data_IF_135381423025
#
_entry.id   IF_135381423025
#
_cell.length_a   1.000
_cell.length_b   1.000
_cell.length_c   1.000
_cell.angle_alpha   90.00
_cell.angle_beta   90.00
_cell.angle_gamma   90.00
#
_symmetry.space_group_name_H-M   'P 1'
#
loop_
_entity.id
_entity.type
_entity.pdbx_description
1 polymer ?
#
# COMPACT_ATOMS: atom_id res chain seq x y z
N UNK A 1 16.00 -45.36 -8.37
CA UNK A 1 15.75 -44.87 -9.62
C UNK A 1 14.57 -43.56 -9.59
N UNK A 2 15.00 -42.66 -9.55
CA UNK A 2 13.95 -41.03 -9.27
C UNK A 2 12.91 -41.00 -10.09
N UNK A 3 11.92 -41.61 -9.48
CA UNK A 3 10.66 -40.72 -9.90
C UNK A 3 11.02 -39.70 -11.45
N UNK A 4 10.35 -40.01 -12.44
CA UNK A 4 10.27 -38.91 -13.04
C UNK A 4 9.22 -38.05 -12.27
N UNK A 5 9.91 -36.50 -12.75
CA UNK A 5 9.32 -35.19 -11.91
C UNK A 5 7.98 -34.90 -12.23
N UNK A 6 6.65 -35.60 -12.01
CA UNK A 6 5.21 -35.60 -12.08
C UNK A 6 5.06 -33.79 -12.62
N UNK A 7 4.67 -33.39 -13.34
CA UNK A 7 4.37 -32.32 -13.70
C UNK A 7 3.49 -31.29 -12.63
N UNK A 8 2.78 -31.77 -12.45
CA UNK A 8 2.21 -31.49 -11.22
C UNK A 8 2.58 -31.06 -9.57
N UNK A 9 3.79 -31.67 -9.38
CA UNK A 9 4.50 -31.50 -8.38
C UNK A 9 5.20 -30.21 -8.23
N UNK A 10 6.11 -29.74 -9.73
CA UNK A 10 6.08 -28.20 -9.40
C UNK A 10 5.64 -27.51 -9.85
N UNK A 11 4.09 -27.65 -9.99
CA UNK A 11 2.89 -26.89 -10.45
C UNK A 11 2.91 -26.22 -8.32
N UNK A 12 2.36 -27.70 -7.78
CA UNK A 12 1.98 -27.61 -6.08
C UNK A 12 2.97 -27.05 -5.96
N UNK A 13 4.37 -27.73 -6.08
CA UNK A 13 5.61 -26.18 -6.00
C UNK A 13 5.34 -24.83 -5.28
N UNK A 14 5.39 -24.72 -6.91
CA UNK A 14 4.83 -22.77 -6.78
C UNK A 14 3.47 -22.64 -6.56
N UNK A 15 2.67 -23.05 -6.25
CA UNK A 15 1.33 -22.77 -5.53
C UNK A 15 1.49 -23.18 -3.99
N UNK A 16 2.52 -23.41 -3.24
CA UNK A 16 2.49 -23.50 -1.93
C UNK A 16 1.35 -24.89 -1.66
N UNK A 17 1.29 -25.83 -2.39
CA UNK A 17 0.88 -26.96 -2.46
C UNK A 17 -0.85 -26.81 -2.93
N UNK A 18 -1.08 -26.07 -3.24
CA UNK A 18 -2.73 -25.90 -3.37
C UNK A 18 -3.14 -26.03 -5.20
N UNK A 19 -3.80 -27.01 -5.73
CA UNK A 19 -3.97 -27.14 -7.00
C UNK A 19 -5.32 -27.24 -7.50
N UNK A 20 -5.92 -26.44 -8.36
CA UNK A 20 -7.47 -26.78 -8.83
C UNK A 20 -7.64 -27.94 -9.30
N UNK A 21 -8.87 -28.36 -9.19
CA UNK A 21 -8.86 -30.06 -10.23
C UNK A 21 -9.04 -29.78 -12.08
N UNK A 22 -8.83 -28.78 -12.51
CA UNK A 22 -8.84 -28.33 -13.79
C UNK A 22 -7.47 -28.21 -14.20
N UNK A 23 -6.66 -28.01 -13.27
CA UNK A 23 -4.75 -27.99 -13.72
C UNK A 23 -4.89 -29.47 -13.13
N UNK A 24 -5.21 -30.32 -11.97
CA UNK A 24 -4.73 -31.84 -12.35
C UNK A 24 -5.25 -32.28 -13.52
N UNK A 25 -6.21 -32.26 -14.05
CA UNK A 25 -7.14 -32.91 -15.44
C UNK A 25 -5.62 -32.20 -16.23
N UNK A 26 -5.42 -31.31 -16.57
CA UNK A 26 -4.51 -30.76 -17.57
C UNK A 26 -3.12 -31.65 -17.44
N UNK A 27 -3.46 -31.94 -16.54
CA UNK A 27 -1.41 -32.21 -16.60
C UNK A 27 -1.69 -33.98 -16.03
N UNK A 28 -2.73 -34.40 -16.47
CA UNK A 28 -3.16 -35.76 -16.49
C UNK A 28 -3.47 -36.78 -15.18
N UNK A 29 -3.58 -35.81 -14.02
CA UNK A 29 -4.46 -37.04 -12.95
C UNK A 29 -5.94 -36.87 -12.82
N UNK A 30 -6.31 -38.05 -13.33
CA UNK A 30 -7.75 -38.40 -13.64
C UNK A 30 -8.42 -37.85 -11.76
N UNK A 31 -9.68 -37.71 -11.43
CA UNK A 31 -10.23 -38.08 -10.48
C UNK A 31 -10.69 -38.74 -9.62
N UNK A 32 -10.20 -40.00 -9.96
CA UNK A 32 -10.04 -41.24 -9.28
C UNK A 32 -8.40 -40.84 -8.34
N UNK A 33 -7.24 -40.53 -9.29
CA UNK A 33 -5.89 -40.76 -8.99
C UNK A 33 -6.54 -39.63 -7.26
N UNK A 34 -6.91 -38.03 -7.83
CA UNK A 34 -7.25 -37.56 -6.60
C UNK A 34 -8.18 -38.20 -5.35
N UNK A 35 -9.35 -38.61 -5.55
CA UNK A 35 -9.60 -39.53 -4.99
C UNK A 35 -9.40 -40.25 -3.68
N UNK A 36 -8.33 -40.99 -4.42
CA UNK A 36 -7.48 -42.09 -3.82
C UNK A 36 -6.31 -41.19 -2.52
N UNK A 37 -6.15 -40.36 -3.55
CA UNK A 37 -5.13 -39.50 -2.34
C UNK A 37 -5.49 -38.55 -1.38
N UNK A 38 -7.00 -37.94 -1.57
CA UNK A 38 -7.41 -37.78 -0.29
C UNK A 38 -7.86 -39.08 0.96
N UNK A 39 -8.55 -39.56 0.09
CA UNK A 39 -8.85 -41.39 0.76
C UNK A 39 -7.58 -41.62 1.78
N UNK A 40 -6.28 -41.56 1.35
CA UNK A 40 -5.00 -41.80 1.74
C UNK A 40 -4.62 -40.91 2.78
N UNK A 41 -5.73 -40.12 3.42
CA UNK A 41 -4.94 -38.66 4.00
C UNK A 41 -3.83 -38.03 3.62
N UNK A 42 -3.33 -38.12 2.31
CA UNK A 42 -2.04 -37.35 1.87
C UNK A 42 -2.24 -35.81 1.25
N UNK A 43 -3.83 -36.24 0.59
CA UNK A 43 -4.18 -34.29 0.15
C UNK A 43 -5.47 -34.24 1.05
N UNK A 44 -5.73 -33.04 1.09
CA UNK A 44 -7.27 -32.39 1.56
C UNK A 44 -8.11 -31.74 0.22
N UNK A 45 -9.36 -32.25 0.46
CA UNK A 45 -9.80 -31.14 -0.49
C UNK A 45 -10.51 -29.81 0.41
N UNK A 46 -9.44 -28.75 -0.31
CA UNK A 46 -10.10 -27.48 0.40
C UNK A 46 -10.90 -26.61 0.05
N UNK A 47 -11.37 -26.93 -1.18
CA UNK A 47 -12.68 -26.54 -1.33
C UNK A 47 -13.12 -27.74 -2.85
N UNK A 48 -14.58 -27.20 -2.83
CA UNK A 48 -15.21 -28.18 -4.05
C UNK A 48 -14.49 -28.36 -5.41
N UNK A 49 -13.89 -27.35 -5.82
CA UNK A 49 -12.82 -26.91 -6.59
C UNK A 49 -11.17 -26.92 -6.35
N UNK A 50 -10.74 -27.35 -5.30
CA UNK A 50 -9.08 -27.17 -5.13
C UNK A 50 -9.23 -28.13 -4.21
N UNK A 51 -7.96 -28.83 -4.27
CA UNK A 51 -7.13 -29.91 -3.17
C UNK A 51 -5.83 -29.21 -2.79
N UNK A 52 -5.41 -29.15 -1.41
CA UNK A 52 -4.43 -29.45 -0.68
C UNK A 52 -3.40 -30.11 -0.47
N UNK A 53 -2.32 -30.04 -1.09
CA UNK A 53 -0.99 -31.92 -1.41
C UNK A 53 -0.47 -31.65 0.09
N UNK A 54 -1.04 -30.67 0.79
CA UNK A 54 -0.72 -31.02 2.56
C UNK A 54 -1.28 -30.92 3.22
N UNK A 55 -1.02 -31.73 4.23
CA UNK A 55 -1.99 -31.39 5.53
C UNK A 55 -1.92 -30.55 6.33
N UNK A 56 -2.84 -30.28 7.45
CA UNK A 56 -2.85 -29.36 8.75
C UNK A 56 -3.29 -27.92 8.33
N UNK A 57 -3.02 -27.20 9.21
CA UNK A 57 -4.14 -25.93 9.16
C UNK A 57 -3.42 -25.23 7.89
N UNK A 58 -4.12 -24.54 6.85
CA UNK A 58 -3.58 -23.84 5.84
C UNK A 58 -2.76 -22.49 6.26
N UNK A 59 -1.30 -22.15 5.50
CA UNK A 59 -0.83 -21.06 5.85
C UNK A 59 -1.51 -19.83 5.45
N UNK A 60 -1.33 -18.76 5.34
CA UNK A 60 -1.57 -17.21 4.62
C UNK A 60 -1.58 -17.38 2.87
N UNK A 61 -0.59 -17.58 2.33
CA UNK A 61 0.02 -17.83 1.23
C UNK A 61 -0.98 -19.35 0.82
N UNK A 62 -0.75 -19.92 0.87
CA UNK A 62 -2.30 -21.41 1.17
C UNK A 62 -3.64 -20.45 0.97
N UNK A 63 -4.32 -19.99 1.68
CA UNK A 63 -5.37 -19.20 1.53
C UNK A 63 -5.00 -18.57 0.02
N UNK A 64 -4.50 -17.53 -0.23
CA UNK A 64 -4.37 -17.05 -1.24
C UNK A 64 -4.66 -17.25 -2.48
N UNK A 65 -3.90 -18.73 -2.50
CA UNK A 65 -3.76 -19.26 -3.85
C UNK A 65 -4.97 -20.10 -3.83
N UNK A 66 -5.80 -20.71 -2.54
CA UNK A 66 -7.31 -21.23 -2.45
C UNK A 66 -8.20 -20.26 -3.19
N UNK A 67 -8.04 -19.00 -2.77
CA UNK A 67 -9.12 -17.98 -2.88
C UNK A 67 -9.07 -17.81 -4.30
N UNK A 68 -7.84 -17.61 -5.22
CA UNK A 68 -7.83 -17.41 -6.48
C UNK A 68 -8.21 -18.62 -7.27
N UNK A 69 -7.60 -19.66 -6.76
CA UNK A 69 -8.45 -21.21 -7.78
C UNK A 69 -9.47 -21.60 -7.85
N UNK A 70 -10.09 -21.34 -6.39
CA UNK A 70 -11.46 -21.98 -6.11
C UNK A 70 -12.18 -20.72 -6.71
N UNK A 71 -12.46 -19.25 -7.25
CA UNK A 71 -13.03 -18.66 -7.90
C UNK A 71 -12.81 -18.46 -9.90
N UNK A 72 -11.68 -19.29 -9.72
CA UNK A 72 -11.18 -19.64 -11.05
C UNK A 72 -10.18 -18.40 -12.10
N UNK A 73 -10.39 -18.29 -13.14
CA UNK A 73 -8.74 -18.04 -13.85
C UNK A 73 -9.33 -16.59 -14.35
N UNK A 74 -10.42 -16.15 -14.26
CA UNK A 74 -11.02 -14.51 -14.22
C UNK A 74 -10.88 -13.51 -12.41
N UNK A 75 -10.29 -14.65 -11.32
CA UNK A 75 -10.32 -14.33 -10.09
C UNK A 75 -8.68 -13.50 -10.09
N UNK A 76 -8.23 -12.68 -9.22
CA UNK A 76 -7.02 -12.52 -8.32
C UNK A 76 -7.09 -11.72 -7.21
N UNK A 77 -6.40 -11.69 -6.32
CA UNK A 77 -6.08 -11.28 -5.39
C UNK A 77 -6.41 -9.89 -5.05
N UNK A 78 -6.88 -8.84 -4.19
CA UNK A 78 -7.34 -7.74 -4.29
C UNK A 78 -7.02 -6.66 -3.35
N UNK A 79 -7.59 -5.71 -3.36
CA UNK A 79 -7.37 -4.88 -1.74
C UNK A 79 -5.62 -4.82 -1.37
N UNK A 80 -6.39 -5.40 0.20
CA UNK A 80 -5.20 -5.67 0.97
C UNK A 80 -4.09 -6.81 0.94
N UNK A 81 -5.05 -7.83 0.64
CA UNK A 81 -4.35 -8.83 0.42
C UNK A 81 -3.45 -8.80 -0.76
N UNK A 82 -3.53 -8.40 -1.57
CA UNK A 82 -2.77 -7.44 -2.98
C UNK A 82 -1.92 -6.97 -2.64
N UNK A 83 -1.77 -5.98 -1.75
CA UNK A 83 -0.85 -4.85 -1.37
C UNK A 83 0.24 -5.14 -0.37
N UNK A 84 0.14 -6.45 0.32
CA UNK A 84 0.72 -7.40 1.32
C UNK A 84 2.02 -7.92 0.32
N UNK A 85 1.30 -8.95 -1.25
CA UNK A 85 2.38 -9.35 -1.90
C UNK A 85 2.98 -8.44 -2.28
N UNK A 86 2.96 -7.40 -2.65
CA UNK A 86 4.00 -5.62 -3.10
C UNK A 86 4.64 -5.26 -2.10
N UNK A 87 4.27 -6.07 -0.43
CA UNK A 87 5.52 -5.59 0.27
C UNK A 87 4.77 -4.61 1.34
N UNK A 88 3.11 -4.61 1.03
CA UNK A 88 2.66 -3.19 1.95
C UNK A 88 2.98 -4.06 3.53
N UNK A 89 3.26 -3.10 4.57
CA UNK A 89 3.87 -3.46 5.82
C UNK A 89 2.50 -3.03 6.87
N UNK A 90 2.47 -3.47 8.14
CA UNK A 90 1.38 -2.72 9.07
C UNK A 90 -0.12 -2.47 8.40
N UNK A 91 -0.64 -3.39 7.67
CA UNK A 91 -2.11 -2.95 6.87
C UNK A 91 -2.78 -3.98 6.38
N UNK A 92 -2.19 -5.21 7.13
CA UNK A 92 -2.83 -6.42 6.96
C UNK A 92 -4.52 -6.65 7.51
N UNK A 93 -5.15 -7.18 6.62
CA UNK A 93 -6.68 -8.36 7.54
C UNK A 93 -6.00 -9.87 7.43
N UNK A 94 -7.27 -10.22 8.49
CA UNK A 94 -6.82 -11.64 8.80
C UNK A 94 -7.71 -12.11 7.53
N UNK A 95 -8.63 -11.73 6.85
CA UNK A 95 -9.15 -12.25 5.80
C UNK A 95 -8.39 -12.27 4.25
N UNK A 96 -8.24 -13.08 3.40
CA UNK A 96 -7.72 -12.80 2.25
C UNK A 96 -9.14 -12.13 1.38
N UNK A 97 -8.58 -10.66 0.89
CA UNK A 97 -9.93 -10.60 0.03
C UNK A 97 -9.60 -10.93 -1.51
N UNK A 98 -10.23 -11.37 -2.32
CA UNK A 98 -9.95 -11.94 -4.13
C UNK A 98 -11.37 -11.24 -4.61
N UNK A 99 -10.49 -10.56 -5.32
CA UNK A 99 -11.64 -9.78 -6.69
C UNK A 99 -11.86 -10.55 -7.64
N UNK A 100 -13.66 -11.09 -8.03
CA UNK A 100 -14.17 -11.49 -9.21
C UNK A 100 -14.72 -10.54 -9.86
N UNK A 101 -15.48 -10.82 -11.11
CA UNK A 101 -15.78 -10.27 -11.86
C UNK A 101 -17.32 -10.42 -11.49
N UNK A 102 -18.07 -9.67 -12.22
CA UNK A 102 -19.66 -9.47 -11.72
C UNK A 102 -20.71 -10.59 -12.20
N UNK A 103 -20.36 -11.33 -13.39
CA UNK A 103 -20.77 -12.43 -13.91
C UNK A 103 -20.27 -14.05 -13.65
N UNK A 104 -19.31 -14.03 -12.40
CA UNK A 104 -18.60 -15.01 -12.02
C UNK A 104 -19.81 -15.72 -10.88
N UNK A 105 -20.48 -16.61 -10.85
CA UNK A 105 -20.71 -17.48 -9.57
C UNK A 105 -19.68 -18.79 -9.09
N UNK A 106 -20.06 -18.27 -7.50
CA UNK A 106 -18.85 -18.99 -6.78
C UNK A 106 -19.78 -19.98 -5.94
N UNK A 107 -18.87 -20.96 -5.99
CA UNK A 107 -19.91 -22.30 -5.27
C UNK A 107 -19.66 -22.24 -3.59
N UNK A 108 -19.86 -21.70 -3.06
CA UNK A 108 -19.72 -21.75 -1.19
C UNK A 108 -18.90 -20.55 -0.79
N UNK A 109 -18.81 -20.19 0.86
CA UNK A 109 -18.04 -19.58 1.27
C UNK A 109 -17.03 -20.57 1.38
N UNK A 110 -15.67 -19.67 1.44
CA UNK A 110 -14.68 -20.30 2.21
C UNK A 110 -14.27 -19.97 3.53
N UNK A 111 -13.61 -20.20 4.56
CA UNK A 111 -13.46 -19.19 5.85
C UNK A 111 -11.70 -18.83 5.60
N UNK A 112 -11.89 -17.29 5.88
CA UNK A 112 -10.56 -16.62 6.13
C UNK A 112 -10.66 -15.94 4.17
N UNK A 113 -11.70 -16.36 3.53
CA UNK A 113 -11.89 -15.42 2.15
C UNK A 113 -12.92 -14.75 2.15
N UNK A 114 -12.80 -13.50 1.70
CA UNK A 114 -14.02 -12.77 1.44
C UNK A 114 -13.69 -12.21 -0.03
N UNK A 115 -14.74 -12.86 -0.78
CA UNK A 115 -14.99 -12.38 -2.03
C UNK A 115 -16.04 -11.07 -2.81
N UNK A 116 -14.79 -10.70 -3.48
CA UNK A 116 -16.09 -9.08 -3.88
C UNK A 116 -15.97 -9.48 -5.12
N UNK A 117 -17.34 -9.20 -5.82
CA UNK A 117 -17.81 -8.90 -7.00
C UNK A 117 -17.12 -7.48 -7.09
N UNK A 118 -16.84 -6.90 -8.54
CA UNK A 118 -16.41 -5.78 -9.30
C UNK A 118 -16.69 -5.80 -10.95
N UNK A 119 -17.30 -4.98 -10.96
CA UNK A 119 -17.60 -4.10 -12.68
C UNK A 119 -16.21 -3.57 -13.23
N UNK A 120 -14.92 -3.72 -12.32
CA UNK A 120 -13.95 -2.85 -12.97
C UNK A 120 -13.06 -4.05 -14.23
N UNK A 121 -12.54 -3.41 -15.01
CA UNK A 121 -11.35 -4.16 -15.38
C UNK A 121 -10.47 -5.01 -15.43
N UNK A 122 -10.76 -6.08 -14.62
CA UNK A 122 -9.44 -6.73 -13.89
C UNK A 122 -8.12 -7.15 -14.84
N UNK A 123 -8.16 -7.40 -15.90
CA UNK A 123 -6.99 -7.75 -16.96
C UNK A 123 -6.03 -6.27 -16.51
N UNK A 124 -6.80 -4.80 -16.86
CA UNK A 124 -6.00 -4.24 -17.30
C UNK A 124 -5.01 -4.00 -15.53
N UNK A 125 -5.61 -4.65 -14.25
CA UNK A 125 -5.49 -4.23 -13.21
C UNK A 125 -4.41 -5.76 -12.46
N UNK A 126 -4.27 -6.49 -13.37
CA UNK A 126 -3.49 -7.98 -13.12
C UNK A 126 -1.75 -7.48 -12.92
N UNK A 127 -1.23 -8.04 -11.86
CA UNK A 127 0.00 -7.90 -11.80
C UNK A 127 1.15 -8.97 -12.88
N UNK A 128 2.08 -8.77 -12.83
CA UNK A 128 3.05 -9.93 -13.58
C UNK A 128 3.74 -11.24 -12.82
N UNK A 129 3.03 -11.32 -11.58
CA UNK A 129 3.10 -12.09 -10.87
C UNK A 129 2.61 -13.37 -10.93
N UNK A 130 3.22 -14.64 -10.53
CA UNK A 130 2.54 -16.27 -10.35
C UNK A 130 1.50 -16.35 -10.25
N UNK A 131 1.12 -15.96 -9.03
CA UNK A 131 -0.31 -15.78 -8.32
C UNK A 131 -1.03 -14.62 -8.58
N UNK A 132 -1.90 -14.31 -9.19
CA UNK A 132 -2.96 -13.67 -9.82
C UNK A 132 -3.35 -12.27 -9.06
N UNK A 133 -2.54 -11.06 -8.91
CA UNK A 133 -3.08 -10.25 -7.90
C UNK A 133 -3.09 -8.83 -8.88
N UNK A 134 -3.83 -7.80 -8.19
CA UNK A 134 -4.07 -6.76 -8.57
C UNK A 134 -2.67 -6.11 -8.48
N UNK A 135 -2.41 -5.12 -9.21
CA UNK A 135 -0.95 -4.25 -9.26
C UNK A 135 -1.05 -3.38 -8.03
N UNK A 136 -0.30 -2.84 -7.22
CA UNK A 136 -0.33 -1.99 -5.97
C UNK A 136 -1.48 -0.99 -5.92
N UNK A 137 -1.15 0.12 -6.69
CA UNK A 137 -1.71 1.22 -7.18
C UNK A 137 -3.28 1.02 -7.05
N UNK A 138 -3.51 0.24 -7.86
CA UNK A 138 -5.13 0.08 -8.13
C UNK A 138 -5.93 -0.83 -6.92
N UNK A 139 -5.00 -1.13 -6.17
CA UNK A 139 -4.90 -2.31 -5.03
C UNK A 139 -5.38 -1.54 -3.60
N UNK A 140 -4.53 -0.34 -3.61
CA UNK A 140 -4.55 0.50 -2.49
C UNK A 140 -6.09 1.07 -2.79
N UNK A 141 -5.98 1.85 -4.06
CA UNK A 141 -7.33 2.64 -4.74
C UNK A 141 -8.51 2.27 -3.91
N UNK A 142 -8.58 0.92 -4.85
CA UNK A 142 -9.46 0.60 -4.25
C UNK A 142 -10.39 0.29 -3.06
N UNK A 143 -8.93 -0.81 -2.16
CA UNK A 143 -9.33 -0.66 -0.76
C UNK A 143 -9.82 1.08 -0.40
N UNK A 144 -9.03 1.31 -0.36
CA UNK A 144 -9.29 2.76 0.21
C UNK A 144 -10.55 3.49 -0.31
N UNK A 145 -11.10 3.41 -1.41
CA UNK A 145 -12.87 3.99 -1.67
C UNK A 145 -13.53 3.50 -1.29
N UNK A 146 -13.60 2.01 -0.85
CA UNK A 146 -14.58 1.06 0.11
C UNK A 146 -14.56 1.30 1.30
N UNK A 147 -13.42 2.33 1.85
CA UNK A 147 -13.53 2.73 3.45
C UNK A 147 -14.82 3.53 3.88
N UNK A 148 -14.61 3.33 4.99
CA UNK A 148 -15.91 4.01 6.23
C UNK A 148 -15.60 5.77 5.98
N UNK A 149 -14.30 5.56 6.78
CA UNK A 149 -13.20 6.48 7.17
C UNK A 149 -12.23 7.33 6.09
N UNK A 150 -12.67 8.50 5.74
CA UNK A 150 -11.87 9.11 5.04
C UNK A 150 -10.37 9.29 5.65
N UNK A 151 -9.81 8.86 6.82
CA UNK A 151 -8.46 8.59 7.07
C UNK A 151 -7.91 7.42 6.79
N UNK A 152 -8.54 6.37 7.41
CA UNK A 152 -8.14 5.52 7.17
C UNK A 152 -7.70 4.54 5.41
N UNK A 153 -8.87 5.47 4.62
CA UNK A 153 -8.23 5.69 3.22
C UNK A 153 -7.18 6.47 2.58
N UNK A 154 -7.12 7.76 3.38
CA UNK A 154 -5.57 8.55 3.24
C UNK A 154 -4.48 7.86 4.08
N UNK A 155 -4.42 7.01 4.76
CA UNK A 155 -3.56 6.60 5.52
C UNK A 155 -2.59 5.23 4.66
N UNK A 156 -3.65 4.49 4.25
CA UNK A 156 -3.39 2.99 3.66
C UNK A 156 -2.43 4.48 2.21
N UNK A 157 -3.04 5.23 1.69
CA UNK A 157 -2.10 5.49 0.34
C UNK A 157 -1.07 6.21 0.45
N UNK A 158 -0.95 7.04 1.87
CA UNK A 158 0.34 7.19 2.81
C UNK A 158 1.00 6.67 2.63
N UNK A 159 0.66 5.30 3.38
CA UNK A 159 1.57 4.31 3.75
C UNK A 159 2.19 3.19 2.51
N UNK A 160 1.50 3.66 1.50
CA UNK A 160 2.46 3.24 0.24
C UNK A 160 3.69 3.57 -0.43
N UNK A 161 3.58 5.38 -0.50
CA UNK A 161 4.37 6.50 -0.74
C UNK A 161 5.25 6.16 0.30
N UNK A 162 4.94 6.43 1.70
CA UNK A 162 5.92 6.13 3.01
C UNK A 162 7.45 4.97 2.70
N UNK A 163 6.55 3.92 2.56
CA UNK A 163 7.12 2.42 2.04
C UNK A 163 7.91 2.14 0.97
N UNK A 164 7.54 3.76 -0.05
CA UNK A 164 8.58 3.50 -1.46
C UNK A 164 8.20 2.13 -1.97
N UNK A 165 7.03 1.69 -2.20
CA UNK A 165 6.51 0.83 -2.79
C UNK A 165 6.02 1.55 -4.54
N UNK A 166 5.39 2.85 -4.36
CA UNK A 166 4.66 3.24 -4.99
C UNK A 166 5.15 4.63 -4.81
N UNK A 167 4.81 5.66 -6.39
CA UNK A 167 4.39 7.25 -6.03
C UNK A 167 3.55 8.14 -6.07
N UNK A 168 3.54 9.33 -5.59
CA UNK A 168 2.09 9.90 -5.62
C UNK A 168 2.04 10.20 -7.48
N UNK A 169 2.68 10.31 -8.03
CA UNK A 169 2.57 10.48 -9.75
C UNK A 169 1.89 8.85 -10.23
N UNK A 170 2.56 7.87 -9.77
CA UNK A 170 1.94 6.90 -9.99
C UNK A 170 0.33 6.43 -9.66
N UNK A 171 -0.14 6.66 -8.05
CA UNK A 171 -0.82 6.57 -7.50
C UNK A 171 -2.31 7.44 -7.78
N UNK A 172 -1.69 9.13 -8.96
CA UNK A 172 -2.93 9.91 -8.89
C UNK A 172 -2.99 9.40 -10.53
N UNK A 173 -2.24 8.66 -11.47
CA UNK A 173 -2.37 8.35 -12.81
C UNK A 173 -3.78 7.07 -12.52
N UNK A 174 -3.34 6.47 -11.58
CA UNK A 174 -4.50 5.27 -11.21
C UNK A 174 -5.51 5.61 -10.72
N UNK A 175 -5.83 6.56 -10.72
CA UNK A 175 -7.15 7.31 -9.30
C UNK A 175 -7.55 8.02 -10.53
N UNK A 176 -7.24 8.49 -12.06
CA UNK A 176 -7.55 9.06 -13.60
C UNK A 176 -8.14 7.65 -14.40
N UNK A 177 -7.26 6.61 -14.21
CA UNK A 177 -8.03 4.83 -15.07
C UNK A 177 -9.19 4.51 -14.43
N UNK A 178 -8.93 4.69 -13.22
CA UNK A 178 -9.97 3.89 -11.94
C UNK A 178 -11.67 4.82 -12.13
N UNK A 179 -11.63 5.88 -13.19
CA UNK A 179 -12.92 6.85 -12.71
C UNK A 179 -14.05 5.53 -13.59
N UNK A 180 -15.02 5.99 -12.53
CA UNK A 180 -15.27 6.69 -11.40
C UNK A 180 -14.94 5.83 -10.03
N UNK A 181 -14.26 6.88 -9.14
CA UNK A 181 -13.63 6.36 -8.10
C UNK A 181 -14.19 7.13 -7.17
N UNK A 182 -14.94 6.77 -6.03
CA UNK A 182 -15.46 7.30 -4.71
C UNK A 182 -13.97 7.83 -3.85
N UNK A 183 -14.28 8.85 -3.23
CA UNK A 183 -13.12 10.19 -2.77
C UNK A 183 -12.21 10.46 -4.00
N UNK A 184 -12.28 10.21 -5.27
CA UNK A 184 -11.02 10.67 -6.11
C UNK A 184 -10.48 12.36 -5.97
N UNK A 185 -11.68 13.14 -5.58
CA UNK A 185 -10.89 14.24 -5.21
C UNK A 185 -9.74 14.19 -3.71
N UNK A 186 -10.56 13.78 -2.73
CA UNK A 186 -9.54 13.56 -1.24
C UNK A 186 -8.24 13.03 -1.89
N UNK A 187 -8.43 11.96 -2.78
CA UNK A 187 -7.15 11.24 -3.20
C UNK A 187 -6.05 12.01 -3.56
N UNK A 188 -6.54 13.34 -4.85
CA UNK A 188 -5.97 14.13 -5.54
C UNK A 188 -4.97 14.87 -4.37
N UNK A 189 -5.87 15.41 -3.47
CA UNK A 189 -5.84 16.47 -2.28
C UNK A 189 -4.67 16.16 -1.70
N UNK A 190 -4.62 14.96 -1.37
CA UNK A 190 -3.63 13.94 -0.46
C UNK A 190 -2.32 14.04 -1.05
N UNK A 191 -2.24 13.62 -2.12
CA UNK A 191 -1.16 12.89 -2.94
C UNK A 191 -0.58 14.51 -3.56
N UNK A 192 -1.60 15.74 -3.41
CA UNK A 192 -0.55 17.04 -3.48
C UNK A 192 0.11 17.49 -2.54
N UNK A 193 -0.69 17.48 -1.34
CA UNK A 193 0.02 17.37 0.20
C UNK A 193 1.36 16.55 -0.21
N UNK A 194 1.37 15.18 -0.38
CA UNK A 194 2.16 14.41 -0.55
C UNK A 194 3.74 14.83 -0.86
N UNK A 195 3.52 15.16 -2.40
CA UNK A 195 4.57 15.72 -3.34
C UNK A 195 4.89 17.15 -2.59
N UNK A 196 3.64 17.76 -2.02
CA UNK A 196 4.59 19.25 -1.35
C UNK A 196 5.32 18.82 -0.17
N UNK A 197 5.85 17.47 -0.21
CA UNK A 197 7.13 17.37 1.09
C UNK A 197 6.34 16.90 2.38
N UNK A 198 4.76 15.97 2.65
CA UNK A 198 4.52 15.96 3.69
C UNK A 198 4.87 14.02 3.60
N UNK A 199 5.35 13.52 4.46
CA UNK A 199 5.60 12.16 4.41
C UNK A 199 4.74 11.13 5.46
N UNK A 200 4.29 11.97 6.44
CA UNK A 200 3.28 10.81 7.15
C UNK A 200 1.73 12.07 7.50
N UNK A 201 0.69 10.83 7.94
CA UNK A 201 -0.40 11.20 8.62
C UNK A 201 -0.43 12.51 9.12
N UNK A 202 0.25 12.31 10.22
CA UNK A 202 0.64 13.27 11.46
C UNK A 202 1.23 14.57 10.56
N UNK A 203 1.86 14.77 9.75
CA UNK A 203 2.71 15.63 8.68
C UNK A 203 1.50 16.55 8.10
N UNK A 204 0.52 15.85 7.55
CA UNK A 204 -0.89 15.97 6.75
C UNK A 204 -1.76 16.84 7.71
N UNK A 205 -1.82 16.20 8.68
CA UNK A 205 -2.50 16.58 9.72
C UNK A 205 -2.23 18.10 10.54
N UNK A 206 -0.52 18.52 10.77
CA UNK A 206 -0.01 19.65 10.87
C UNK A 206 -0.46 20.65 10.21
N UNK A 207 -0.16 20.20 8.82
CA UNK A 207 -0.25 21.14 7.51
C UNK A 207 -1.25 21.59 7.70
N UNK A 208 -2.49 20.91 7.54
CA UNK A 208 -3.69 21.39 7.66
C UNK A 208 -4.20 21.77 8.81
N UNK A 209 -3.95 22.06 9.98
CA UNK A 209 -3.96 23.10 11.27
C UNK A 209 -3.23 24.08 11.15
N UNK A 210 -2.24 24.24 10.65
CA UNK A 210 -1.35 25.53 10.47
C UNK A 210 -2.06 26.12 9.42
N UNK A 211 -2.84 25.45 7.79
CA UNK A 211 -3.94 26.80 7.25
C UNK A 211 -5.16 26.95 7.77
N UNK A 212 -5.56 26.46 8.42
CA UNK A 212 -6.67 26.61 9.20
C UNK A 212 -6.73 27.80 9.98
N UNK A 213 -5.90 27.63 11.11
CA UNK A 213 -5.32 28.72 11.74
C UNK A 213 -4.86 29.94 11.33
N UNK A 214 -4.24 29.46 10.40
CA UNK A 214 -3.20 30.91 9.61
C UNK A 214 -1.61 31.04 10.57
N UNK A 215 -1.25 29.36 10.75
CA UNK A 215 -0.05 29.60 11.59
C UNK A 215 0.73 29.50 10.57
N UNK A 216 2.15 29.95 10.78
CA UNK A 216 3.67 29.70 10.15
C UNK A 216 4.00 28.47 10.13
N UNK A 217 4.08 27.91 8.55
CA UNK A 217 4.67 26.33 8.58
C UNK A 217 5.55 26.10 9.62
N UNK A 218 5.58 24.80 10.44
CA UNK A 218 7.23 24.32 10.89
C UNK A 218 8.21 24.13 10.06
N UNK A 219 9.29 24.18 10.39
CA UNK A 219 10.68 23.69 10.30
C UNK A 219 10.39 22.45 10.47
N UNK A 220 10.68 21.36 9.79
CA UNK A 220 9.98 19.49 10.15
C UNK A 220 11.40 18.71 10.32
N UNK A 221 11.77 17.27 10.82
CA UNK A 221 12.47 16.43 11.19
C UNK A 221 13.70 17.74 10.82
N UNK A 222 13.66 18.43 12.24
CA UNK A 222 14.95 19.32 12.57
C UNK A 222 16.20 18.23 13.24
N UNK A 223 17.28 18.01 12.35
CA UNK A 223 18.48 17.42 13.07
C UNK A 223 18.83 18.36 14.13
N UNK A 224 18.96 17.88 15.34
CA UNK A 224 19.38 18.08 16.61
C UNK A 224 20.13 17.55 17.35
N UNK A 225 21.17 17.82 17.88
CA UNK A 225 22.30 17.62 18.95
C UNK A 225 21.57 17.55 20.30
N UNK A 226 21.97 16.18 21.06
CA UNK A 226 21.38 16.72 22.86
C UNK A 226 22.76 16.97 23.61
N UNK A 227 22.08 16.83 24.68
CA UNK A 227 23.42 17.22 25.38
C UNK A 227 24.33 16.19 25.74
N UNK A 228 23.77 15.12 25.49
CA UNK A 228 24.11 13.38 25.21
C UNK A 228 25.18 13.64 24.49
N UNK A 229 25.50 14.30 23.93
CA UNK A 229 26.08 14.32 22.35
C UNK A 229 25.51 13.53 20.92
N UNK A 230 24.08 12.81 21.52
CA UNK A 230 23.56 12.42 20.30
C UNK A 230 22.54 12.87 19.24
N UNK A 231 22.67 12.82 17.84
CA UNK A 231 21.85 13.15 16.76
C UNK A 231 20.36 12.58 17.43
N UNK A 232 19.62 13.86 17.51
CA UNK A 232 17.89 13.53 17.50
C UNK A 232 17.10 14.39 16.25
N UNK A 233 15.99 14.03 15.86
CA UNK A 233 15.01 14.47 14.79
C UNK A 233 13.75 15.21 15.90
N UNK A 234 13.46 16.13 15.39
CA UNK A 234 12.45 16.57 15.87
C UNK A 234 11.22 16.91 15.09
N UNK A 235 9.70 16.59 15.24
CA UNK A 235 8.83 16.23 14.58
C UNK A 235 8.75 18.01 13.83
N UNK A 236 8.20 18.72 14.55
CA UNK A 236 7.75 20.33 14.18
C UNK A 236 8.38 21.37 15.07
N UNK A 237 9.08 22.39 14.08
CA UNK A 237 9.78 23.37 15.37
C UNK A 237 8.80 24.65 14.59
N UNK A 238 9.15 26.10 15.22
CA UNK A 238 8.72 26.92 15.07
C UNK A 238 9.93 27.98 15.93
N UNK A 239 10.14 29.40 15.02
CA UNK A 239 10.98 30.14 16.23
C UNK A 239 9.91 31.31 16.25
N UNK A 240 9.64 31.66 17.49
CA UNK A 240 8.84 32.84 18.07
C UNK A 240 9.60 33.97 17.63
N UNK A 241 8.97 35.03 17.72
CA UNK A 241 9.44 36.86 17.67
C UNK A 241 9.86 37.16 18.94
N UNK A 242 9.87 36.32 19.86
CA UNK A 242 10.75 36.58 21.18
C UNK A 242 12.14 35.51 21.30
N UNK A 243 12.65 34.41 19.72
CA UNK A 243 14.01 34.13 19.42
C UNK A 243 13.54 32.34 20.51
N UNK A 244 12.78 32.39 20.95
CA UNK A 244 12.60 31.06 21.45
C UNK A 244 12.03 29.95 20.51
N UNK A 245 12.22 28.62 20.46
CA UNK A 245 12.33 27.56 19.38
C UNK A 245 10.75 26.61 20.24
N UNK A 246 9.15 26.85 19.43
CA UNK A 246 8.93 25.66 20.15
C UNK A 246 8.81 24.66 19.53
N UNK A 247 9.04 23.40 19.76
CA UNK A 247 8.92 22.34 19.16
C UNK A 247 7.49 21.60 19.76
N UNK A 248 7.29 20.68 18.68
CA UNK A 248 6.02 20.22 18.85
C UNK A 248 6.38 18.58 18.41
N UNK A 249 6.16 18.07 19.06
CA UNK A 249 6.29 16.05 19.14
C UNK A 249 5.13 15.60 18.96
N UNK A 250 5.00 14.53 17.89
CA UNK A 250 3.94 13.92 17.46
C UNK A 250 3.41 12.32 17.98
N UNK A 251 3.11 12.02 19.45
CA UNK A 251 3.22 10.54 19.23
C UNK A 251 2.10 9.63 18.74
N UNK A 252 2.91 8.82 17.99
CA UNK A 252 2.01 7.75 16.79
C UNK A 252 1.82 7.18 18.02
N UNK A 253 0.09 6.82 17.62
CA UNK A 253 -1.34 5.72 18.64
C UNK A 253 -0.95 4.15 19.20
N UNK A 254 0.38 3.71 18.86
CA UNK A 254 0.85 2.13 18.61
C UNK A 254 2.06 1.75 19.82
N UNK A 255 2.73 3.14 20.31
CA UNK A 255 3.93 2.69 20.98
C UNK A 255 3.54 3.10 22.95
N UNK A 256 2.73 2.82 23.40
CA UNK A 256 2.82 3.12 25.33
C UNK A 256 3.02 1.41 25.69
N UNK A 257 4.29 0.60 25.13
CA UNK A 257 5.08 -0.61 26.13
C UNK A 257 5.83 0.67 26.73
N UNK A 258 5.78 0.18 28.17
CA UNK A 258 6.00 0.99 29.54
C UNK A 258 8.09 0.69 29.55
N UNK A 259 8.28 0.23 28.71
CA UNK A 259 9.74 -0.12 28.12
C UNK A 259 10.29 1.45 27.52
N UNK A 260 9.63 1.70 27.14
CA UNK A 260 10.27 2.82 26.31
C UNK A 260 9.43 4.60 26.91
N UNK A 261 9.28 4.43 28.12
CA UNK A 261 8.77 5.76 28.76
C UNK A 261 10.12 6.57 29.61
N UNK A 262 10.57 5.93 29.91
CA UNK A 262 11.90 5.92 30.70
C UNK A 262 13.05 6.46 29.60
N UNK A 263 13.15 5.70 28.62
CA UNK A 263 13.86 6.41 27.04
C UNK A 263 13.33 7.59 26.56
N UNK A 264 11.78 7.63 26.81
CA UNK A 264 10.99 9.03 26.37
C UNK A 264 11.94 10.63 27.05
N UNK A 265 11.43 10.16 28.69
CA UNK A 265 11.77 11.07 29.19
C UNK A 265 13.20 10.91 29.47
N UNK A 266 14.22 10.86 29.16
CA UNK A 266 15.71 10.90 29.19
C UNK A 266 15.88 11.41 27.60
N UNK A 267 15.25 11.47 26.88
CA UNK A 267 15.18 11.93 25.41
C UNK A 267 14.44 13.41 25.64
N UNK A 268 13.43 13.51 26.04
CA UNK A 268 13.42 15.16 26.44
C UNK A 268 13.83 15.81 27.02
N UNK A 269 14.33 15.36 28.38
CA UNK A 269 15.53 15.92 29.16
C UNK A 269 16.62 16.08 28.95
N UNK A 270 17.14 15.57 27.53
CA UNK A 270 18.69 15.81 26.87
C UNK A 270 18.42 16.68 25.57
N UNK A 271 16.88 17.35 25.19
CA UNK A 271 16.90 18.34 24.13
C UNK A 271 16.11 19.82 24.61
N UNK A 272 15.87 20.03 26.13
CA UNK A 272 15.62 20.93 26.72
C UNK A 272 16.81 21.88 27.02
N UNK A 273 15.85 23.38 27.12
CA UNK A 273 16.94 24.17 27.01
C UNK A 273 16.62 25.43 27.33
N UNK A 274 17.48 26.65 27.80
CA UNK A 274 16.49 27.62 27.82
C UNK A 274 15.57 28.01 27.37
N UNK A 275 15.88 28.17 25.95
CA UNK A 275 15.43 28.54 24.64
C UNK A 275 14.46 28.17 23.90
N UNK A 276 14.00 26.79 24.15
CA UNK A 276 12.99 26.17 24.15
C UNK A 276 11.97 25.28 24.80
N UNK A 277 10.97 25.49 24.32
CA UNK A 277 9.55 24.99 24.51
C UNK A 277 9.16 24.24 24.09
N UNK A 278 8.88 22.62 24.74
CA UNK A 278 8.47 21.19 24.35
C UNK A 278 7.28 21.13 24.21
N UNK A 279 6.19 20.60 23.80
CA UNK A 279 4.95 20.60 23.49
C UNK A 279 4.96 19.10 23.54
N UNK A 280 4.01 18.33 23.68
CA UNK A 280 3.50 17.28 22.84
C UNK A 280 2.03 16.78 22.64
N UNK A 281 1.44 16.38 22.02
CA UNK A 281 -0.02 15.52 21.10
C UNK A 281 0.43 14.57 20.58
N UNK A 282 -1.01 13.62 20.66
CA UNK A 282 -0.84 12.19 19.98
C UNK A 282 -1.66 12.58 18.92
N UNK A 283 -1.22 11.51 18.18
CA UNK A 283 -1.71 11.70 16.61
C UNK A 283 -3.26 11.98 16.15
N UNK A 284 -3.85 11.47 18.10
CA UNK A 284 -5.43 11.32 18.39
C UNK A 284 -6.18 12.33 18.30
N UNK A 285 -5.47 13.39 19.32
CA UNK A 285 -5.60 15.34 19.59
C UNK A 285 -5.45 15.84 18.72
N UNK A 286 -4.51 15.47 17.71
CA UNK A 286 -4.18 16.97 16.40
C UNK A 286 -5.29 16.66 15.48
N UNK A 287 -5.78 15.30 15.51
CA UNK A 287 -6.92 14.94 14.58
C UNK A 287 -7.99 15.24 15.35
N UNK A 288 -8.20 14.95 16.73
CA UNK A 288 -10.10 15.31 17.29
C UNK A 288 -10.08 16.33 17.53
N UNK A 289 -8.99 17.01 18.22
CA UNK A 289 -8.87 18.12 19.06
C UNK A 289 -7.78 19.59 18.19
N UNK A 290 -7.74 19.58 16.82
CA UNK A 290 -6.85 20.46 16.04
C UNK A 290 -7.00 21.87 16.83
N UNK A 291 -8.02 22.16 17.42
CA UNK A 291 -8.25 23.19 17.63
C UNK A 291 -7.52 23.73 18.98
N UNK A 292 -7.82 22.92 20.16
CA UNK A 292 -7.03 22.34 21.24
C UNK A 292 -5.43 22.95 21.20
N UNK A 293 -5.07 22.02 20.08
CA UNK A 293 -3.51 22.45 19.94
C UNK A 293 -3.15 23.22 18.76
N UNK A 294 -3.65 23.67 18.72
CA UNK A 294 -3.79 25.09 17.39
C UNK A 294 -3.61 26.01 18.53
N UNK A 295 -4.56 26.80 19.72
CA UNK A 295 -4.54 27.45 20.75
C UNK A 295 -3.36 27.54 21.37
N UNK A 296 -2.75 26.15 22.25
CA UNK A 296 -1.68 26.06 23.07
C UNK A 296 -0.13 26.35 21.85
N UNK A 297 -0.34 26.28 20.90
CA UNK A 297 0.81 26.89 19.51
C UNK A 297 0.79 28.29 19.68
N UNK A 298 -0.27 29.02 19.48
CA UNK A 298 -0.48 30.50 19.11
C UNK A 298 -0.14 30.96 20.84
N UNK A 299 -0.66 30.08 21.89
CA UNK A 299 -0.07 30.77 23.64
C UNK A 299 1.12 31.04 23.67
N UNK A 300 2.30 29.87 23.04
CA UNK A 300 3.58 29.41 23.23
C UNK A 300 3.79 31.02 21.96
N UNK A 301 3.57 31.67 21.61
CA UNK A 301 3.85 32.53 20.33
C UNK A 301 4.26 31.53 18.98
N UNK A 302 3.89 31.04 18.60
CA UNK A 302 3.78 30.56 17.40
C UNK A 302 3.19 31.36 15.99
N UNK A 303 4.30 32.16 15.31
CA UNK A 303 4.29 33.38 14.04
C UNK A 303 2.82 32.63 13.59
N UNK A 304 2.09 34.01 13.28
CA UNK A 304 1.29 33.39 12.12
C UNK A 304 1.58 34.01 10.31
N UNK A 305 1.30 32.71 9.43
CA UNK A 305 1.38 32.86 8.42
C UNK A 305 1.58 34.46 7.67
N UNK A 306 2.67 34.55 7.16
CA UNK A 306 2.52 35.89 6.70
C UNK A 306 3.20 36.92 7.28
N UNK A 307 3.22 36.87 8.70
CA UNK A 307 4.17 37.37 9.27
C UNK A 307 5.84 37.23 9.37
N UNK A 308 6.61 37.81 9.03
CA UNK A 308 8.04 38.08 8.85
C UNK A 308 8.58 38.62 9.95
N UNK A 309 8.92 38.29 11.50
CA UNK A 309 9.45 38.35 12.45
C UNK A 309 10.52 39.56 12.35
N UNK A 310 9.82 40.98 12.77
CA UNK A 310 11.00 42.02 12.59
C UNK A 310 11.74 41.44 13.64
N UNK A 311 12.82 41.12 13.53
CA UNK A 311 14.56 41.69 14.17
C UNK A 311 15.10 40.34 14.35
N UNK A 312 15.75 39.30 13.84
CA UNK A 312 17.20 38.78 14.21
C UNK A 312 17.35 38.21 13.56
N UNK A 313 19.05 38.67 12.91
CA UNK A 313 19.65 38.32 12.10
C UNK A 313 20.04 36.66 12.12
N UNK A 314 19.31 35.90 11.61
CA UNK A 314 19.44 34.62 10.90
C UNK A 314 20.91 34.13 11.29
N UNK A 315 20.99 32.97 12.21
CA UNK A 315 22.72 32.04 12.00
C UNK A 315 22.93 31.92 10.72
N UNK A 316 24.00 32.92 9.95
CA UNK A 316 24.20 31.87 8.71
C UNK A 316 24.49 30.49 8.73
N UNK A 317 23.50 30.18 8.09
CA UNK A 317 23.49 28.47 8.04
C UNK A 317 24.84 28.26 7.05
N UNK A 318 26.28 27.91 7.10
CA UNK A 318 27.10 27.49 6.68
C UNK A 318 26.59 26.81 5.49
N UNK A 319 27.20 27.21 4.09
CA UNK A 319 26.33 26.99 3.34
C UNK A 319 27.56 25.39 2.67
N UNK A 320 26.62 24.59 3.55
CA UNK A 320 27.07 23.21 2.62
C UNK A 320 26.25 23.21 1.32
N UNK A 321 26.99 23.50 -0.21
CA UNK A 321 26.93 23.57 -1.61
C UNK A 321 26.69 22.16 -1.49
N UNK A 322 25.39 21.67 -1.52
CA UNK A 322 25.13 20.29 -2.18
C UNK A 322 25.96 20.02 -3.48
N UNK A 323 27.65 19.53 -3.69
CA UNK A 323 27.68 19.09 -5.17
C UNK A 323 27.23 17.72 -4.72
N UNK A 324 26.86 17.24 -6.42
CA UNK A 324 26.69 15.69 -6.44
C UNK A 324 27.77 15.18 -6.80
N UNK A 325 28.16 14.29 -5.73
CA UNK A 325 29.67 13.42 -5.99
C UNK A 325 29.38 12.60 -7.04
N UNK A 326 29.55 13.25 -7.94
CA UNK A 326 29.66 12.07 -9.69
C UNK A 326 30.88 10.94 -9.16
N UNK A 327 30.17 9.61 -8.85
CA UNK A 327 30.73 8.32 -8.83
C UNK A 327 31.40 8.01 -10.69
N UNK A 328 32.76 8.22 -10.61
CA UNK A 328 33.27 7.75 -11.00
C UNK A 328 33.21 5.96 -11.40
N UNK A 329 32.17 5.59 -12.47
CA UNK A 329 32.19 4.33 -12.89
C UNK A 329 32.99 4.52 -14.07
N UNK A 330 33.81 3.55 -14.08
CA UNK A 330 35.04 2.95 -15.01
C UNK A 330 34.40 2.88 -16.17
N UNK A 331 34.42 3.17 -17.18
CA UNK A 331 33.35 2.72 -18.52
C UNK A 331 34.63 1.40 -19.17
N UNK A 332 34.06 0.41 -18.81
CA UNK A 332 34.52 -0.36 -19.98
C UNK A 332 33.77 -0.55 -21.39
N UNK A 333 34.59 -0.61 -22.48
CA UNK A 333 33.99 -0.66 -23.56
C UNK A 333 33.64 -1.69 -24.42
N UNK A 334 32.23 -1.93 -24.87
CA UNK A 334 32.11 -2.70 -25.33
C UNK A 334 31.23 -2.52 -26.30
N UNK A 335 31.45 -3.05 -27.70
CA UNK A 335 31.12 -2.61 -29.12
C UNK A 335 29.36 -2.43 -29.50
N UNK A 336 28.97 -1.60 -30.16
CA UNK A 336 27.33 -1.45 -30.56
C UNK A 336 27.00 -2.96 -31.19
N UNK A 337 26.08 -3.78 -30.63
CA UNK A 337 25.33 -4.83 -30.98
C UNK A 337 24.18 -3.66 -31.95
N UNK A 338 23.97 -3.76 -33.48
CA UNK A 338 22.85 -3.69 -34.04
C UNK A 338 21.67 -3.65 -33.82
N UNK A 339 20.76 -2.91 -33.46
CA UNK A 339 19.16 -3.19 -33.01
C UNK A 339 18.23 -3.42 -34.70
N UNK A 340 17.36 -4.50 -34.82
CA UNK A 340 17.18 -4.64 -36.07
C UNK A 340 15.62 -4.22 -35.47
N UNK A 341 14.65 -3.81 -36.27
CA UNK A 341 13.13 -3.14 -36.02
C UNK A 341 12.41 -4.31 -35.54
N UNK A 342 11.70 -4.24 -34.34
CA UNK A 342 10.46 -5.30 -34.33
C UNK A 342 9.41 -4.84 -35.03
N UNK A 343 9.27 -5.95 -35.42
CA UNK A 343 7.65 -6.17 -36.28
C UNK A 343 6.63 -6.91 -35.29
N UNK A 344 5.84 -5.89 -34.85
CA UNK A 344 4.22 -6.69 -34.27
C UNK A 344 4.05 -7.95 -35.33
N UNK A 345 3.13 -9.04 -34.38
CA UNK A 345 2.82 -10.00 -34.94
C UNK A 345 1.28 -8.99 -35.20
N UNK A 346 0.53 -9.57 -36.49
CA UNK A 346 -0.80 -9.36 -36.77
C UNK A 346 -1.61 -10.08 -36.54
N UNK A 347 -2.84 -9.53 -35.37
CA UNK A 347 -4.01 -10.16 -35.26
C UNK A 347 -4.69 -11.02 -36.28
N UNK A 348 -5.36 -12.08 -36.59
CA UNK A 348 -5.94 -12.48 -37.38
C UNK A 348 -7.58 -12.21 -36.59
N UNK A 349 -8.09 -11.74 -37.54
CA UNK A 349 -9.60 -11.84 -37.45
C UNK A 349 -10.22 -13.22 -37.72
N UNK A 350 -10.95 -13.78 -36.89
CA UNK A 350 -11.94 -14.66 -37.27
C UNK A 350 -13.42 -14.64 -37.45
N UNK A 351 -13.79 -15.36 -38.07
CA UNK A 351 -15.00 -14.05 -39.05
C UNK A 351 -16.45 -14.33 -37.57
N UNK A 352 -17.16 -13.91 -37.96
CA UNK A 352 -18.75 -13.91 -37.72
C UNK A 352 -19.43 -15.42 -38.18
N UNK A 353 -19.78 -15.97 -37.56
CA UNK A 353 -20.78 -16.58 -37.61
C UNK A 353 -22.60 -16.41 -38.07
N UNK A 354 -22.91 -16.01 -39.10
CA UNK A 354 -24.13 -15.76 -39.69
C UNK A 354 -25.28 -16.09 -38.91
N UNK A 355 -26.12 -15.55 -38.90
CA UNK A 355 -27.42 -16.10 -38.07
C UNK A 355 -28.49 -16.20 -38.89
N UNK A 356 -29.33 -17.44 -38.83
CA UNK A 356 -30.74 -18.00 -39.62
C UNK A 356 -31.99 -17.16 -39.27
N UNK A 357 -32.57 -16.90 -40.41
CA UNK A 357 -33.54 -16.21 -40.62
C UNK A 357 -34.81 -17.16 -39.77
N UNK A 358 -35.58 -17.01 -38.99
CA UNK A 358 -36.72 -16.68 -39.29
C UNK A 358 -37.52 -18.48 -38.89
N UNK A 359 -38.52 -18.17 -38.17
CA UNK A 359 -40.04 -18.87 -37.59
C UNK A 359 -41.05 -18.52 -36.99
N UNK A 360 -42.13 -17.90 -37.58
CA UNK A 360 -42.88 -17.21 -37.08
C UNK A 360 -44.25 -18.28 -36.07
N UNK A 361 -44.45 -17.57 -35.02
CA UNK A 361 -45.52 -19.23 -34.31
C UNK A 361 -47.09 -18.54 -34.56
N UNK A 362 -47.82 -19.39 -35.03
CA UNK A 362 -49.08 -19.32 -35.68
C UNK A 362 -49.65 -19.85 -34.38
N UNK A 363 -50.60 -19.26 -33.93
CA UNK A 363 -52.03 -19.23 -33.02
C UNK A 363 -53.02 -20.26 -32.93
N UNK A 364 -53.02 -21.15 -31.70
CA UNK A 364 -53.92 -21.55 -31.44
C UNK A 364 -53.89 -21.93 -29.56
#
# INVERSE_FOLDING_TARGET
MRTPDEPWRTLAAAQHGMLCRRQLAELGVGRNRVRNQIEAGRWVAASPMVVSTTTGPLSRDQLRWLGVLHAGPRALLGDLSAAEVHGLERWHRDEITVLVPQDVELEGEIEGIDFKRTRRPLPLMTSRLSLPTMKLEPAILHFAAYQHSPRTAQGVVSAAVQQRLTSAAALREWVRLMRPLRWAQMFRDCLDEIEGGATSMAELDIRRLCKRHRLARPARQVRRRGADGRTRYTDCEWTTASGHVVVLEIDGGFHMEVEHWEEDMARERSLAGQDRIHLRCTSRELRDEPDRVAADLIRLGVPRAGVVPLSGRAPRSAGARWTPRRSRRRATTSPPGRRGPWRAPPWRRSGRPATPAGASPRRG
#
